data_IF_920372449147
#
_entry.id   IF_920372449147
#
_cell.length_a   1.000
_cell.length_b   1.000
_cell.length_c   1.000
_cell.angle_alpha   90.00
_cell.angle_beta   90.00
_cell.angle_gamma   90.00
#
_symmetry.space_group_name_H-M   'P 1'
#
loop_
_entity.id
_entity.type
_entity.pdbx_description
1 polymer ?
#
# COMPACT_ATOMS: atom_id res chain seq x y z
N UNK A 1 -2.97 57.09 66.26
CA UNK A 1 -4.35 56.66 65.65
C UNK A 1 -4.35 56.49 64.16
N UNK A 2 -3.78 55.47 63.11
CA UNK A 2 -3.53 55.21 61.58
C UNK A 2 -4.56 54.24 61.42
N UNK A 3 -5.56 54.52 60.70
CA UNK A 3 -6.49 53.27 60.17
C UNK A 3 -5.71 52.80 59.16
N UNK A 4 -5.33 51.91 58.98
CA UNK A 4 -4.89 50.91 57.65
C UNK A 4 -6.51 50.23 56.91
N UNK A 5 -6.70 50.80 55.76
CA UNK A 5 -7.88 49.97 54.99
C UNK A 5 -7.05 49.06 54.45
N UNK A 6 -7.22 47.88 54.50
CA UNK A 6 -7.20 46.73 53.58
C UNK A 6 -8.50 46.67 52.23
N UNK A 7 -7.62 47.20 50.96
CA UNK A 7 -8.58 46.15 50.24
C UNK A 7 -8.53 45.08 49.39
N UNK A 8 -9.01 44.14 49.62
CA UNK A 8 -9.50 42.64 49.10
C UNK A 8 -10.00 42.84 47.44
N UNK A 9 -8.53 42.58 46.49
CA UNK A 9 -8.81 42.42 45.44
C UNK A 9 -9.52 40.82 44.93
N UNK A 10 -10.64 40.78 44.51
CA UNK A 10 -11.33 39.77 44.68
C UNK A 10 -10.88 39.44 42.53
N UNK A 11 -10.10 38.39 43.23
CA UNK A 11 -9.58 37.95 41.56
C UNK A 11 -10.79 36.89 40.90
N UNK A 12 -11.78 37.58 40.09
CA UNK A 12 -12.62 36.42 39.33
C UNK A 12 -11.76 35.73 38.06
N UNK A 13 -11.53 34.78 38.53
CA UNK A 13 -11.79 33.15 37.39
C UNK A 13 -12.17 33.69 36.42
N UNK A 14 -11.96 34.02 35.23
CA UNK A 14 -12.82 33.59 34.03
C UNK A 14 -12.02 31.94 33.66
N UNK A 15 -13.26 31.38 33.83
CA UNK A 15 -12.95 29.70 33.42
C UNK A 15 -13.23 29.75 31.89
N UNK A 16 -12.45 30.79 30.55
CA UNK A 16 -13.08 29.96 29.46
C UNK A 16 -13.03 28.40 29.29
N UNK A 17 -14.58 27.81 28.95
CA UNK A 17 -14.62 27.00 28.68
C UNK A 17 -14.04 26.40 26.96
N UNK A 18 -12.90 25.69 27.31
CA UNK A 18 -12.35 24.86 26.42
C UNK A 18 -13.25 23.97 25.55
N UNK A 19 -14.20 24.27 24.94
CA UNK A 19 -15.12 23.92 24.19
C UNK A 19 -14.35 22.93 23.61
N UNK A 20 -14.37 21.50 23.91
CA UNK A 20 -13.51 20.25 23.04
C UNK A 20 -14.96 20.11 21.80
N UNK A 21 -14.38 20.70 20.20
CA UNK A 21 -15.15 20.83 19.60
C UNK A 21 -15.34 18.92 18.93
N UNK A 22 -16.78 18.90 19.29
CA UNK A 22 -17.27 17.90 19.12
C UNK A 22 -17.61 17.47 17.93
N UNK A 23 -16.60 15.86 17.34
CA UNK A 23 -16.57 15.74 16.06
C UNK A 23 -17.66 15.84 15.51
N UNK A 24 -17.91 15.98 14.51
CA UNK A 24 -18.92 16.55 13.50
C UNK A 24 -19.12 15.52 12.39
N UNK A 25 -20.26 14.60 11.85
CA UNK A 25 -20.48 14.11 11.31
C UNK A 25 -20.44 14.49 9.48
N UNK A 26 -19.81 13.28 8.71
CA UNK A 26 -19.76 14.28 7.37
C UNK A 26 -20.78 14.44 6.44
N UNK A 27 -21.40 15.46 5.98
CA UNK A 27 -22.33 15.36 5.13
C UNK A 27 -22.54 14.35 4.44
N UNK A 28 -23.88 13.88 3.71
CA UNK A 28 -24.30 13.15 3.41
C UNK A 28 -24.43 11.36 4.01
N UNK A 29 -23.54 11.21 5.50
CA UNK A 29 -23.27 10.53 5.84
C UNK A 29 -24.72 9.95 6.85
N UNK A 30 -25.25 8.95 6.83
CA UNK A 30 -26.53 8.70 7.90
C UNK A 30 -26.18 9.11 9.59
N UNK A 31 -27.48 9.39 9.97
CA UNK A 31 -27.91 9.87 11.23
C UNK A 31 -27.16 9.18 12.21
N UNK A 32 -27.40 7.44 12.23
CA UNK A 32 -27.00 6.32 13.18
C UNK A 32 -24.68 6.43 13.14
N UNK A 33 -24.73 7.63 11.87
CA UNK A 33 -23.20 7.95 12.19
C UNK A 33 -22.67 8.43 13.11
N UNK A 34 -23.51 9.33 13.92
CA UNK A 34 -23.69 10.05 15.12
C UNK A 34 -23.23 9.09 16.62
N UNK A 35 -23.88 7.72 16.41
CA UNK A 35 -23.67 7.15 17.67
C UNK A 35 -22.31 6.38 17.11
N UNK A 36 -21.94 5.98 16.03
CA UNK A 36 -20.58 5.61 15.34
C UNK A 36 -19.41 6.36 16.22
N UNK A 37 -19.55 7.85 15.90
CA UNK A 37 -18.46 8.43 16.52
C UNK A 37 -18.66 8.91 18.17
N UNK A 38 -19.75 8.52 18.59
CA UNK A 38 -19.80 8.41 20.20
C UNK A 38 -18.99 7.43 20.79
N UNK A 39 -19.21 5.99 20.01
CA UNK A 39 -18.64 4.60 20.40
C UNK A 39 -17.30 4.43 20.19
N UNK A 40 -16.78 5.13 18.83
CA UNK A 40 -15.27 5.46 18.70
C UNK A 40 -14.66 6.18 19.88
N UNK A 41 -15.13 7.46 20.06
CA UNK A 41 -14.96 8.38 21.49
C UNK A 41 -14.87 7.46 22.70
N UNK A 42 -15.34 6.58 22.66
CA UNK A 42 -15.51 5.75 24.10
C UNK A 42 -14.58 4.55 23.98
N UNK A 43 -14.11 4.51 22.91
CA UNK A 43 -13.03 3.32 22.98
C UNK A 43 -11.80 3.90 23.40
N UNK A 44 -11.68 4.97 23.08
CA UNK A 44 -10.47 6.23 22.71
C UNK A 44 -8.95 5.90 21.64
N UNK A 45 -9.21 5.01 21.20
CA UNK A 45 -8.26 4.44 20.51
C UNK A 45 -8.56 3.78 19.52
N UNK A 46 -7.90 3.35 18.10
CA UNK A 46 -7.49 2.60 17.23
C UNK A 46 -6.56 2.21 16.51
N UNK A 47 -6.02 0.24 17.10
CA UNK A 47 -4.65 -0.26 16.89
C UNK A 47 -4.50 -0.65 15.20
N UNK A 48 -3.71 -0.45 14.42
CA UNK A 48 -3.33 -0.33 13.08
C UNK A 48 -1.97 -0.77 12.77
N UNK A 49 -2.02 -2.41 12.20
CA UNK A 49 -0.86 -2.57 11.72
C UNK A 49 -0.97 -2.74 10.24
N UNK A 50 -0.35 -2.10 9.42
CA UNK A 50 -0.16 -1.72 8.05
C UNK A 50 1.53 -1.77 7.51
N UNK A 51 1.90 -2.32 6.16
CA UNK A 51 3.11 -1.93 5.76
C UNK A 51 3.31 -0.36 4.80
N UNK A 52 2.44 0.06 4.95
CA UNK A 52 2.74 1.98 4.43
C UNK A 52 3.63 2.23 5.36
N UNK A 53 4.76 3.11 5.15
CA UNK A 53 5.86 4.08 5.98
C UNK A 53 4.81 4.69 6.62
N UNK A 54 5.53 4.77 8.12
CA UNK A 54 5.01 5.55 9.22
C UNK A 54 4.71 7.41 8.80
N UNK A 55 6.13 7.79 8.10
CA UNK A 55 6.48 8.57 7.43
C UNK A 55 5.35 9.23 6.65
N UNK A 56 5.24 8.29 5.68
CA UNK A 56 3.70 8.95 4.50
C UNK A 56 2.75 8.62 5.16
N UNK A 57 2.45 8.05 6.42
CA UNK A 57 0.94 7.90 6.63
C UNK A 57 0.41 9.32 8.00
N UNK A 58 2.11 9.50 8.31
CA UNK A 58 1.68 10.72 9.70
C UNK A 58 0.29 12.09 9.30
N UNK A 59 0.80 12.09 7.58
CA UNK A 59 -0.34 13.37 7.62
C UNK A 59 -1.75 12.88 7.39
N UNK A 60 -2.28 11.67 7.06
CA UNK A 60 -3.71 10.84 7.62
C UNK A 60 -3.76 10.49 8.54
N UNK A 61 -3.12 10.30 9.74
CA UNK A 61 -3.17 10.35 11.10
C UNK A 61 -3.90 11.49 11.62
N UNK A 62 -2.74 12.34 11.54
CA UNK A 62 -2.99 13.89 12.45
C UNK A 62 -4.23 14.79 11.86
N UNK A 63 -4.91 14.30 10.42
CA UNK A 63 -5.81 14.49 10.19
C UNK A 63 -7.28 14.12 10.71
N UNK A 64 -6.96 12.31 10.60
CA UNK A 64 -8.01 11.88 11.25
C UNK A 64 -8.05 12.33 12.68
N UNK A 65 -6.88 12.63 13.34
CA UNK A 65 -7.01 12.84 15.00
C UNK A 65 -6.83 13.82 15.62
N UNK A 66 -7.03 14.89 14.52
CA UNK A 66 -7.82 16.70 14.31
C UNK A 66 -9.16 16.34 14.20
N UNK A 67 -9.69 15.15 13.07
CA UNK A 67 -11.52 15.45 13.30
C UNK A 67 -11.78 14.48 14.17
N UNK A 68 -11.45 13.69 15.00
CA UNK A 68 -11.69 12.88 15.94
C UNK A 68 -10.97 12.76 16.98
N UNK A 69 -10.95 14.31 17.93
CA UNK A 69 -9.83 14.21 18.72
C UNK A 69 -10.04 13.18 20.14
N UNK A 70 -11.20 12.58 20.06
CA UNK A 70 -11.51 11.58 20.94
C UNK A 70 -10.71 9.93 20.52
N UNK A 71 -9.85 9.66 19.72
CA UNK A 71 -9.31 8.86 19.04
C UNK A 71 -8.18 8.79 18.71
N UNK A 72 -7.05 8.17 19.44
CA UNK A 72 -5.69 8.01 19.00
C UNK A 72 -5.58 6.84 18.42
N UNK A 73 -4.57 7.38 17.50
CA UNK A 73 -4.35 6.02 16.30
C UNK A 73 -3.25 5.39 17.23
N UNK A 74 -2.52 4.28 17.20
CA UNK A 74 -1.69 3.24 17.50
C UNK A 74 -0.87 2.36 16.06
N UNK A 75 -0.71 3.32 14.92
CA UNK A 75 -0.07 2.83 14.00
C UNK A 75 1.37 1.65 14.26
N UNK A 76 1.23 1.25 13.72
CA UNK A 76 2.55 -0.18 13.56
C UNK A 76 3.32 -0.57 12.16
N UNK A 77 3.92 0.49 11.75
CA UNK A 77 4.63 -0.28 10.86
C UNK A 77 5.07 -1.80 10.23
N UNK A 78 5.19 -2.19 9.63
CA UNK A 78 5.44 -3.57 9.94
C UNK A 78 5.53 -4.32 8.28
N UNK A 79 6.63 -5.02 8.13
CA UNK A 79 6.66 -5.95 7.13
C UNK A 79 5.41 -7.10 6.71
N UNK A 80 4.99 -6.98 5.79
CA UNK A 80 3.80 -7.52 5.25
C UNK A 80 3.96 -9.17 5.86
N UNK A 81 4.46 -9.87 5.63
CA UNK A 81 5.08 -11.10 6.50
C UNK A 81 4.81 -11.12 7.97
N UNK A 82 5.71 -10.12 8.72
CA UNK A 82 5.28 -10.38 10.06
C UNK A 82 4.35 -10.01 10.18
N UNK A 83 3.77 -8.81 10.11
CA UNK A 83 2.30 -8.41 10.28
C UNK A 83 1.15 -9.99 10.15
N UNK A 84 1.30 -10.57 8.60
CA UNK A 84 0.50 -11.49 8.86
C UNK A 84 0.56 -12.70 9.53
N UNK A 85 2.12 -12.99 9.93
CA UNK A 85 2.24 -13.62 11.19
C UNK A 85 2.06 -13.19 12.16
N UNK A 86 2.16 -11.89 13.01
CA UNK A 86 1.85 -11.55 14.37
C UNK A 86 0.48 -11.64 14.54
N UNK A 87 -0.76 -11.19 13.36
CA UNK A 87 -1.94 -11.02 13.70
C UNK A 87 -2.32 -12.34 13.91
N UNK A 88 -2.14 -13.38 13.11
CA UNK A 88 -2.78 -14.55 13.14
C UNK A 88 -2.15 -15.52 14.27
N UNK A 89 -0.85 -14.88 15.02
CA UNK A 89 -0.91 -15.72 16.22
C UNK A 89 -1.00 -14.72 17.57
N UNK A 90 -1.50 -13.38 17.56
CA UNK A 90 -2.29 -13.05 18.27
C UNK A 90 -3.74 -13.33 18.50
N UNK A 91 -4.03 -13.23 17.30
CA UNK A 91 -5.77 -14.15 17.38
C UNK A 91 -5.74 -14.81 17.85
N UNK A 92 -5.37 -16.08 16.97
CA UNK A 92 -5.65 -17.24 17.34
C UNK A 92 -5.24 -17.42 19.24
N UNK A 93 -4.48 -16.89 19.58
CA UNK A 93 -4.11 -16.88 21.49
C UNK A 93 -5.01 -16.27 21.89
N UNK A 94 -5.81 -15.42 21.43
CA UNK A 94 -6.47 -13.91 21.98
C UNK A 94 -5.76 -13.08 22.45
N UNK A 95 -5.21 -13.01 22.18
CA UNK A 95 -3.99 -11.79 23.04
C UNK A 95 -4.46 -10.59 21.70
N UNK A 96 -4.49 -9.13 22.77
CA UNK A 96 -4.48 -8.13 22.22
C UNK A 96 -4.01 -7.99 20.61
N UNK A 97 -4.90 -7.40 19.46
CA UNK A 97 -4.03 -7.30 18.35
C UNK A 97 -4.50 -6.15 17.46
N UNK A 98 -4.41 -6.07 16.27
CA UNK A 98 -4.76 -4.62 15.47
C UNK A 98 -6.27 -4.97 15.49
N UNK A 99 -6.55 -3.78 15.39
CA UNK A 99 -8.09 -3.80 14.91
C UNK A 99 -8.54 -3.34 13.69
N UNK A 100 -7.44 -3.16 13.04
CA UNK A 100 -7.44 -2.80 11.57
C UNK A 100 -6.24 -3.23 10.88
N UNK A 101 -6.67 -3.98 10.07
CA UNK A 101 -5.35 -4.63 8.96
C UNK A 101 -4.89 -3.59 7.70
N UNK A 102 -3.85 -3.12 7.45
CA UNK A 102 -3.61 -2.72 6.07
C UNK A 102 -2.38 -2.92 5.20
N UNK A 103 -2.42 -3.51 4.27
CA UNK A 103 -1.06 -4.28 3.58
C UNK A 103 -1.38 -4.29 1.90
N UNK A 104 -0.38 -3.78 1.16
CA UNK A 104 -0.04 -4.36 -0.17
C UNK A 104 -0.02 -5.35 -0.80
N UNK A 105 -0.10 -6.43 0.44
CA UNK A 105 0.37 -8.47 0.22
C UNK A 105 -1.48 -8.35 -0.04
N UNK A 106 -1.92 -8.38 -1.66
CA UNK A 106 -3.43 -8.47 -1.31
C UNK A 106 -3.89 -10.08 -1.35
N UNK A 107 -3.11 -10.71 -1.56
CA UNK A 107 -3.39 -12.37 -1.29
C UNK A 107 -3.33 -12.83 0.28
N UNK A 108 -2.65 -12.33 0.85
CA UNK A 108 -2.66 -12.52 2.15
C UNK A 108 -3.73 -11.78 3.25
N UNK A 109 -3.88 -10.83 2.37
CA UNK A 109 -5.05 -9.92 2.74
C UNK A 109 -6.74 -10.79 2.31
N UNK A 110 -6.92 -11.20 1.46
CA UNK A 110 -8.04 -11.74 1.05
C UNK A 110 -7.78 -13.46 1.66
N UNK A 111 -6.67 -13.84 1.68
CA UNK A 111 -6.86 -15.07 2.77
C UNK A 111 -7.17 -14.84 3.82
N UNK A 112 -6.50 -13.98 4.56
CA UNK A 112 -7.22 -13.52 6.41
C UNK A 112 -8.97 -13.29 6.31
N UNK A 113 -9.13 -12.63 5.18
CA UNK A 113 -10.83 -12.37 5.08
C UNK A 113 -11.66 -13.48 4.77
N UNK A 114 -10.84 -14.59 4.17
CA UNK A 114 -11.69 -15.83 3.46
C UNK A 114 -11.60 -16.64 4.97
N UNK A 115 -10.28 -16.71 5.75
CA UNK A 115 -9.93 -17.37 6.91
C UNK A 115 -10.88 -17.06 8.07
N UNK A 116 -11.95 -15.79 7.67
CA UNK A 116 -12.70 -15.56 8.64
C UNK A 116 -12.23 -14.69 9.72
N UNK A 117 -10.59 -14.13 9.52
CA UNK A 117 -10.13 -12.90 10.06
C UNK A 117 -11.07 -11.88 10.22
N UNK A 118 -11.78 -11.12 9.50
CA UNK A 118 -12.55 -9.73 9.38
C UNK A 118 -13.77 -10.01 9.52
N UNK A 119 -14.37 -8.99 9.87
CA UNK A 119 -16.13 -8.44 10.31
C UNK A 119 -16.37 -7.88 8.70
N UNK A 120 -18.10 -7.88 8.80
CA UNK A 120 -18.37 -6.91 7.66
C UNK A 120 -18.57 -5.76 8.44
N UNK A 121 -18.28 -4.96 7.38
CA UNK A 121 -19.18 -3.39 7.46
C UNK A 121 -19.42 -2.67 5.89
N UNK A 122 -20.62 -2.28 6.23
CA UNK A 122 -20.96 -1.47 5.13
C UNK A 122 -21.08 0.26 5.56
N UNK A 123 -19.47 0.38 4.63
CA UNK A 123 -19.02 1.94 5.09
C UNK A 123 -19.94 2.97 4.01
N UNK A 124 -20.51 3.59 4.52
CA UNK A 124 -20.88 5.05 3.63
C UNK A 124 -20.56 5.51 2.38
N UNK A 125 -18.78 5.35 2.34
CA UNK A 125 -18.02 5.51 1.43
C UNK A 125 -17.79 4.34 0.22
N UNK A 126 -18.93 3.60 0.04
CA UNK A 126 -18.85 2.35 -0.77
C UNK A 126 -19.22 2.96 -2.37
N UNK A 127 -20.38 3.13 -1.98
CA UNK A 127 -20.94 4.02 -3.58
C UNK A 127 -19.85 5.10 -4.27
N UNK A 128 -18.80 5.10 -4.00
CA UNK A 128 -17.74 6.06 -4.34
C UNK A 128 -16.55 5.29 -4.79
N UNK A 129 -16.37 3.82 -4.59
CA UNK A 129 -15.11 3.12 -4.79
C UNK A 129 -15.81 1.90 -5.99
N UNK A 130 -14.43 1.92 -6.55
CA UNK A 130 -14.59 0.80 -8.01
C UNK A 130 -15.19 -0.62 -7.26
N UNK A 131 -16.11 -1.02 -8.24
CA UNK A 131 -16.37 -2.42 -7.72
C UNK A 131 -15.77 -3.40 -7.76
N UNK A 132 -13.95 -3.02 -8.58
CA UNK A 132 -13.06 -4.06 -7.86
C UNK A 132 -12.14 -4.08 -6.89
N UNK A 133 -12.14 -2.92 -6.00
CA UNK A 133 -11.35 -2.29 -4.89
C UNK A 133 -12.58 -3.20 -3.85
N UNK A 134 -13.61 -3.54 -3.46
CA UNK A 134 -14.61 -4.30 -2.62
C UNK A 134 -14.90 -5.86 -2.10
N UNK A 135 -14.71 -6.49 -1.94
CA UNK A 135 -14.88 -7.94 -1.23
C UNK A 135 -15.33 -8.12 -0.43
N UNK A 136 -16.70 -8.77 -0.38
CA UNK A 136 -17.88 -9.01 0.41
C UNK A 136 -18.19 -8.27 1.77
N UNK A 137 -18.24 -6.57 1.49
CA UNK A 137 -17.71 -5.74 2.68
C UNK A 137 -16.94 -6.12 3.66
N UNK A 138 -16.02 -6.64 3.60
CA UNK A 138 -14.96 -6.74 4.59
C UNK A 138 -13.75 -6.51 4.11
N UNK A 139 -13.21 -6.03 2.97
CA UNK A 139 -11.98 -5.98 2.53
C UNK A 139 -12.43 -5.32 1.59
N UNK A 140 -11.54 -3.80 1.84
CA UNK A 140 -11.09 -2.49 0.86
C UNK A 140 -10.08 -2.15 0.63
N UNK A 141 -10.04 -1.91 -1.25
CA UNK A 141 -8.92 -1.74 -1.88
C UNK A 141 -8.66 -0.01 -1.44
N UNK A 142 -7.46 0.47 -0.88
CA UNK A 142 -7.45 2.18 -0.33
C UNK A 142 -6.87 2.38 -1.41
N UNK A 143 -6.33 1.96 -2.35
CA UNK A 143 -4.96 2.76 -3.30
C UNK A 143 -5.43 1.91 -4.57
N UNK A 144 -4.73 2.59 -5.53
CA UNK A 144 -4.68 2.70 -6.93
C UNK A 144 -3.19 2.06 -7.24
N UNK A 145 -2.37 1.20 -7.03
CA UNK A 145 -0.89 2.02 -7.28
C UNK A 145 -0.38 1.20 -8.39
N UNK A 146 0.02 1.82 -9.32
CA UNK A 146 0.44 1.16 -10.34
C UNK A 146 2.11 0.49 -10.26
N UNK A 147 2.45 -0.59 -10.94
CA UNK A 147 3.60 -1.53 -10.73
C UNK A 147 4.40 -1.09 -12.48
N UNK A 148 5.30 -0.41 -11.88
CA UNK A 148 6.13 -0.45 -13.32
C UNK A 148 7.74 -0.76 -13.09
N UNK A 149 8.73 -0.37 -13.93
CA UNK A 149 9.99 -0.18 -13.14
C UNK A 149 10.39 1.34 -13.86
N UNK A 150 11.95 1.11 -12.52
CA UNK A 150 12.69 2.60 -12.45
C UNK A 150 14.14 2.34 -13.07
N UNK A 151 14.47 2.72 -13.83
CA UNK A 151 15.59 3.28 -14.36
C UNK A 151 16.85 4.23 -13.85
N UNK A 152 18.11 4.25 -14.03
CA UNK A 152 19.00 4.94 -13.93
C UNK A 152 19.16 5.89 -14.97
N UNK A 153 19.22 7.37 -15.46
CA UNK A 153 18.80 7.71 -16.70
C UNK A 153 20.72 7.89 -17.08
N UNK A 154 21.30 7.79 -16.57
CA UNK A 154 22.95 8.18 -16.85
C UNK A 154 23.16 6.74 -17.76
N UNK A 155 22.65 5.66 -17.22
CA UNK A 155 23.28 4.34 -17.47
C UNK A 155 22.07 4.38 -18.78
N UNK A 156 21.17 4.75 -18.89
CA UNK A 156 19.81 4.22 -20.47
C UNK A 156 19.33 6.09 -20.47
N UNK A 157 19.75 6.56 -20.98
CA UNK A 157 19.22 7.84 -21.80
C UNK A 157 17.46 7.65 -21.80
N UNK A 158 16.98 8.56 -21.63
CA UNK A 158 15.21 8.73 -21.28
C UNK A 158 14.72 8.10 -22.74
N UNK A 159 15.40 8.65 -23.94
CA UNK A 159 14.99 8.44 -25.31
C UNK A 159 15.00 7.07 -25.90
N UNK A 160 15.81 6.54 -24.80
CA UNK A 160 16.13 4.61 -24.82
C UNK A 160 15.73 3.90 -23.94
N UNK A 161 15.02 4.54 -22.99
CA UNK A 161 13.94 4.03 -22.18
C UNK A 161 13.03 2.93 -22.97
N UNK A 162 13.15 1.50 -22.49
CA UNK A 162 11.84 0.80 -22.55
C UNK A 162 10.50 1.01 -22.15
N UNK A 163 9.56 1.36 -22.86
CA UNK A 163 7.76 1.90 -22.93
C UNK A 163 7.14 0.35 -22.46
N UNK A 164 7.20 -0.37 -23.39
CA UNK A 164 6.82 -1.66 -23.05
C UNK A 164 7.41 -2.97 -22.33
N UNK A 165 7.01 -4.12 -21.71
CA UNK A 165 7.34 -5.31 -21.42
C UNK A 165 8.01 -5.66 -22.99
N UNK A 166 7.41 -5.93 -24.03
CA UNK A 166 8.50 -6.53 -25.00
C UNK A 166 9.16 -5.52 -25.23
N UNK A 167 9.44 -3.88 -25.58
CA UNK A 167 10.88 -3.55 -25.22
C UNK A 167 11.44 -3.45 -24.27
N UNK A 168 11.36 -3.96 -23.34
CA UNK A 168 12.36 -4.33 -22.17
C UNK A 168 12.87 -5.51 -22.41
N UNK A 169 12.04 -6.60 -22.59
CA UNK A 169 12.82 -7.79 -22.79
C UNK A 169 13.86 -7.80 -24.03
N UNK A 170 13.46 -6.93 -25.46
CA UNK A 170 14.59 -6.58 -26.31
C UNK A 170 15.90 -6.32 -26.32
N UNK A 171 15.68 -4.72 -24.76
CA UNK A 171 16.94 -4.24 -24.68
C UNK A 171 17.77 -5.59 -23.57
N UNK A 172 16.88 -5.96 -22.69
CA UNK A 172 17.27 -7.29 -22.04
C UNK A 172 18.14 -7.93 -22.75
N UNK A 173 17.67 -8.57 -23.81
CA UNK A 173 18.83 -9.46 -24.71
C UNK A 173 19.98 -8.42 -25.54
N UNK A 174 19.67 -7.70 -26.27
CA UNK A 174 20.01 -6.75 -27.06
C UNK A 174 21.43 -6.34 -25.74
N UNK A 175 21.33 -5.92 -24.68
CA UNK A 175 22.20 -5.15 -24.08
C UNK A 175 23.01 -6.06 -22.38
N UNK A 176 22.41 -7.26 -22.69
CA UNK A 176 22.48 -8.36 -21.88
C UNK A 176 24.14 -8.48 -21.16
N UNK A 177 25.31 -8.21 -21.99
CA UNK A 177 26.54 -7.80 -21.52
C UNK A 177 26.59 -6.58 -20.40
N UNK A 178 26.16 -5.36 -20.94
CA UNK A 178 26.28 -4.18 -20.19
C UNK A 178 25.69 -4.32 -19.11
N UNK A 179 24.24 -5.27 -18.95
CA UNK A 179 23.43 -5.10 -17.69
C UNK A 179 23.53 -6.54 -17.03
N UNK A 180 24.53 -6.78 -16.85
CA UNK A 180 25.14 -8.00 -16.28
C UNK A 180 24.91 -7.60 -14.66
N UNK A 181 24.44 -8.13 -14.33
CA UNK A 181 24.25 -7.47 -12.48
C UNK A 181 23.74 -6.17 -12.55
N UNK A 182 22.91 -5.56 -13.45
CA UNK A 182 22.67 -4.47 -13.14
C UNK A 182 21.40 -4.09 -13.25
N UNK A 183 20.44 -5.67 -13.48
CA UNK A 183 19.00 -5.37 -12.91
C UNK A 183 18.83 -5.92 -11.85
N UNK A 184 18.21 -5.62 -11.42
CA UNK A 184 17.41 -5.81 -9.89
C UNK A 184 15.41 -6.06 -9.99
N UNK A 185 14.92 -6.81 -9.38
CA UNK A 185 13.79 -6.84 -8.84
C UNK A 185 13.06 -8.17 -7.67
N UNK A 186 11.87 -7.94 -7.52
CA UNK A 186 11.83 -9.15 -5.97
C UNK A 186 12.06 -10.20 -6.33
N UNK A 187 12.64 -10.48 -4.88
CA UNK A 187 12.70 -12.21 -4.91
C UNK A 187 11.27 -12.85 -4.62
N UNK A 188 10.67 -13.49 -5.42
CA UNK A 188 9.35 -13.79 -5.37
C UNK A 188 9.66 -15.26 -3.89
N UNK A 189 10.34 -15.74 -3.68
CA UNK A 189 10.51 -16.66 -2.64
C UNK A 189 10.74 -16.03 -1.43
N UNK A 190 11.05 -15.00 -1.10
CA UNK A 190 11.14 -13.86 -0.06
C UNK A 190 10.26 -13.19 0.21
N UNK A 191 9.44 -12.89 -1.14
CA UNK A 191 8.77 -11.22 -1.15
C UNK A 191 7.12 -11.22 -1.81
N UNK A 192 6.67 -11.72 -0.62
CA UNK A 192 4.93 -11.93 -1.20
C UNK A 192 4.28 -10.89 -2.07
N UNK A 193 4.44 -9.71 -2.15
CA UNK A 193 4.34 -8.54 -3.34
C UNK A 193 5.33 -8.85 -4.62
N UNK A 194 6.28 -9.15 -4.48
CA UNK A 194 7.30 -9.70 -5.56
C UNK A 194 6.47 -10.87 -6.36
N UNK A 195 5.72 -12.21 -5.25
CA UNK A 195 5.39 -13.32 -6.01
C UNK A 195 3.82 -12.81 -6.64
N UNK A 196 3.33 -11.96 -6.06
CA UNK A 196 1.68 -11.57 -6.71
C UNK A 196 2.00 -10.83 -8.00
N UNK A 197 3.18 -9.85 -8.18
CA UNK A 197 3.27 -9.11 -8.99
C UNK A 197 3.68 -9.48 -10.23
N UNK A 198 4.84 -10.69 -9.92
CA UNK A 198 5.50 -11.64 -11.00
C UNK A 198 4.21 -12.54 -11.63
N UNK A 199 2.97 -13.27 -10.82
CA UNK A 199 1.98 -14.21 -11.05
C UNK A 199 1.25 -12.99 -11.78
N UNK A 200 1.31 -12.40 -11.39
CA UNK A 200 0.02 -11.25 -12.06
C UNK A 200 0.32 -11.01 -13.72
N UNK A 201 1.73 -11.08 -13.66
CA UNK A 201 2.31 -10.79 -15.42
C UNK A 201 2.48 -11.79 -16.01
N UNK A 202 2.23 -13.52 -15.73
CA UNK A 202 2.06 -14.17 -15.69
C UNK A 202 0.39 -14.35 -16.37
N UNK A 203 0.12 -13.78 -15.77
CA UNK A 203 -1.31 -13.86 -16.15
C UNK A 203 -1.97 -12.80 -17.06
N UNK A 204 -1.38 -12.07 -17.55
CA UNK A 204 -1.70 -10.94 -18.32
C UNK A 204 -0.86 -11.34 -19.50
N UNK A 205 -0.10 -11.66 -20.16
CA UNK A 205 0.57 -12.58 -20.99
C UNK A 205 1.82 -13.79 -21.12
N UNK A 206 1.80 -14.35 -22.47
CA UNK A 206 2.17 -15.80 -22.36
C UNK A 206 3.79 -15.47 -22.57
N UNK A 207 4.20 -13.99 -22.87
CA UNK A 207 5.62 -13.35 -23.24
C UNK A 207 6.32 -13.01 -22.21
N UNK A 208 5.54 -13.06 -20.93
CA UNK A 208 6.32 -12.82 -19.54
C UNK A 208 7.15 -13.68 -19.29
N UNK A 209 7.20 -14.60 -19.62
CA UNK A 209 8.23 -16.08 -19.55
C UNK A 209 9.54 -15.60 -20.47
N UNK A 210 9.27 -14.79 -21.70
CA UNK A 210 10.22 -14.62 -22.10
C UNK A 210 11.03 -13.23 -21.41
N UNK A 211 10.28 -12.26 -21.31
CA UNK A 211 11.02 -11.26 -20.36
C UNK A 211 11.55 -11.90 -19.31
N UNK A 212 10.72 -12.53 -18.42
CA UNK A 212 12.08 -13.43 -17.10
C UNK A 212 12.67 -13.99 -17.32
N UNK A 213 12.79 -15.22 -18.64
CA UNK A 213 14.25 -15.44 -19.11
C UNK A 213 15.76 -14.65 -20.03
N UNK A 214 14.95 -13.57 -20.38
CA UNK A 214 15.65 -12.63 -20.91
C UNK A 214 16.39 -11.94 -19.49
N UNK A 215 15.64 -11.75 -18.36
CA UNK A 215 16.15 -10.60 -16.92
C UNK A 215 16.99 -11.63 -16.30
N UNK A 216 16.75 -13.04 -16.04
CA UNK A 216 17.40 -14.08 -15.77
C UNK A 216 19.05 -14.03 -16.14
N UNK A 217 19.00 -13.87 -17.71
CA UNK A 217 20.52 -13.71 -18.40
C UNK A 217 20.82 -12.72 -18.33
N UNK A 218 20.74 -11.94 -17.15
CA UNK A 218 21.51 -10.73 -16.96
C UNK A 218 22.12 -10.97 -15.71
N UNK A 219 21.58 -11.65 -14.86
CA UNK A 219 21.95 -12.13 -13.82
C UNK A 219 21.52 -11.33 -12.46
N UNK A 220 20.31 -10.96 -12.57
CA UNK A 220 19.33 -10.17 -11.45
C UNK A 220 19.53 -10.06 -10.16
N UNK A 221 19.84 -8.83 -9.48
CA UNK A 221 19.90 -8.80 -7.83
C UNK A 221 18.74 -9.05 -7.32
N UNK A 222 18.42 -9.56 -6.79
CA UNK A 222 16.91 -9.76 -6.43
C UNK A 222 16.79 -9.01 -4.72
N UNK A 223 15.46 -8.45 -4.38
CA UNK A 223 15.22 -7.97 -2.78
C UNK A 223 14.07 -7.90 -2.79
N UNK A 224 14.06 -7.61 -1.48
CA UNK A 224 12.51 -8.24 -0.29
C UNK A 224 11.51 -6.85 -0.42
N UNK A 225 12.30 -5.84 -1.06
CA UNK A 225 11.44 -4.48 -0.97
C UNK A 225 11.56 -3.73 -1.90
N UNK A 226 10.84 -2.37 -1.96
CA UNK A 226 11.22 -1.44 -3.08
C UNK A 226 12.12 -0.51 -3.02
N UNK A 227 12.37 0.06 -1.89
CA UNK A 227 13.51 0.85 -0.87
C UNK A 227 14.77 0.45 -1.44
N UNK A 228 15.16 -0.68 -1.32
CA UNK A 228 16.64 -1.13 -1.76
C UNK A 228 17.24 -1.17 -2.97
N UNK A 229 16.13 -1.57 -4.07
CA UNK A 229 16.14 -1.36 -5.50
C UNK A 229 16.40 -0.03 -5.57
N UNK A 230 14.98 0.96 -5.54
CA UNK A 230 15.07 1.93 -6.02
C UNK A 230 16.68 3.25 -5.68
N UNK A 231 16.85 2.68 -4.00
CA UNK A 231 18.15 2.96 -3.67
C UNK A 231 19.07 2.71 -4.76
N UNK A 232 19.97 1.31 -5.25
CA UNK A 232 20.75 1.00 -6.07
C UNK A 232 20.59 1.61 -7.34
N UNK A 233 19.57 1.79 -7.64
CA UNK A 233 19.66 2.55 -9.20
C UNK A 233 19.85 4.24 -9.20
N UNK A 234 19.39 5.08 -8.05
CA UNK A 234 19.83 6.22 -7.33
C UNK A 234 21.47 6.22 -7.40
N UNK A 235 21.89 5.17 -7.06
CA UNK A 235 23.43 5.30 -6.89
C UNK A 235 24.22 4.64 -7.91
N UNK A 236 23.41 4.42 -9.53
CA UNK A 236 23.99 3.50 -10.27
C UNK A 236 24.55 1.74 -10.23
N UNK A 237 24.13 1.49 -8.64
CA UNK A 237 24.42 0.28 -8.55
C UNK A 237 23.83 -0.88 -10.19
N UNK A 238 22.28 -0.33 -9.84
CA UNK A 238 21.37 -0.82 -11.19
C UNK A 238 20.92 -0.21 -11.53
N UNK A 239 21.53 -0.47 -13.00
CA UNK A 239 20.49 0.28 -14.34
C UNK A 239 19.35 0.14 -14.39
N UNK A 240 18.33 -1.31 -14.25
CA UNK A 240 16.94 -1.23 -14.04
C UNK A 240 16.52 -1.99 -12.74
N UNK A 241 15.46 -1.65 -12.34
CA UNK A 241 14.52 -2.43 -11.13
C UNK A 241 13.14 -2.22 -11.48
N UNK A 242 12.74 -3.62 -12.23
CA UNK A 242 12.06 -4.13 -12.38
C UNK A 242 10.73 -4.72 -11.55
N UNK A 243 9.62 -4.34 -11.75
CA UNK A 243 8.53 -4.53 -10.82
C UNK A 243 7.88 -3.61 -9.48
N UNK A 244 8.60 -2.59 -9.63
CA UNK A 244 8.64 -1.73 -8.37
C UNK A 244 7.43 -0.68 -8.32
N UNK A 245 6.96 -0.48 -6.78
CA UNK A 245 5.65 0.18 -6.58
C UNK A 245 5.87 1.62 -7.15
N UNK A 246 5.02 1.58 -8.22
CA UNK A 246 5.59 3.12 -8.65
C UNK A 246 5.07 4.42 -8.47
N UNK A 247 4.38 4.33 -7.03
CA UNK A 247 4.31 5.61 -5.77
C UNK A 247 5.58 5.79 -5.38
N UNK A 248 6.10 5.01 -4.66
CA UNK A 248 7.20 5.25 -4.24
C UNK A 248 8.62 5.30 -5.23
N UNK A 249 8.53 4.87 -6.53
CA UNK A 249 9.16 5.20 -7.68
C UNK A 249 9.34 6.89 -7.89
N UNK A 250 7.83 7.19 -7.98
CA UNK A 250 7.96 8.66 -8.39
C UNK A 250 8.11 9.61 -7.14
N UNK A 251 7.86 9.38 -6.15
CA UNK A 251 8.75 10.12 -4.84
C UNK A 251 9.86 10.34 -4.35
N UNK A 252 10.78 8.83 -5.08
CA UNK A 252 11.81 8.96 -5.26
C UNK A 252 12.33 9.39 -6.60
N UNK A 253 12.26 9.98 -7.58
CA UNK A 253 12.60 10.50 -8.98
C UNK A 253 11.82 11.83 -8.90
N UNK A 254 11.42 11.72 -7.98
CA UNK A 254 11.24 13.48 -7.50
C UNK A 254 11.99 14.71 -6.92
N UNK A 255 12.80 13.53 -6.03
CA UNK A 255 13.64 14.15 -4.98
C UNK A 255 15.43 14.07 -6.00
N UNK A 256 14.97 12.35 -6.79
CA UNK A 256 16.43 12.41 -7.60
C UNK A 256 16.20 12.26 -9.07
N UNK A 257 17.09 13.40 -9.71
CA UNK A 257 16.66 13.49 -10.93
C UNK A 257 17.36 12.79 -11.94
N UNK A 258 18.20 11.72 -11.70
CA UNK A 258 18.83 10.63 -11.90
C UNK A 258 18.17 9.25 -12.55
N UNK A 259 17.16 9.23 -11.67
CA UNK A 259 15.73 8.07 -11.52
C UNK A 259 14.77 8.90 -13.16
N UNK A 260 14.96 7.82 -13.40
CA UNK A 260 13.51 7.28 -14.13
C UNK A 260 12.40 6.16 -14.11
N UNK A 261 11.52 6.77 -14.13
CA UNK A 261 10.24 5.88 -14.11
C UNK A 261 9.41 5.13 -15.61
N UNK A 262 9.06 3.72 -15.74
CA UNK A 262 8.27 4.34 -16.75
C UNK A 262 7.20 3.17 -16.56
N UNK A 263 5.63 3.30 -16.41
CA UNK A 263 4.60 2.49 -16.72
C UNK A 263 4.59 1.65 -18.39
N UNK A 264 4.87 0.33 -18.13
CA UNK A 264 4.58 0.10 -19.36
C UNK A 264 3.14 -0.03 -20.16
N UNK A 265 3.20 0.40 -21.35
CA UNK A 265 1.81 1.16 -22.12
C UNK A 265 1.24 0.02 -22.53
N UNK A 266 1.76 -1.45 -23.04
CA UNK A 266 1.34 -2.57 -23.57
C UNK A 266 0.04 -3.10 -21.93
N UNK A 267 0.46 -2.75 -20.95
CA UNK A 267 -0.11 -2.89 -19.86
C UNK A 267 0.75 -2.28 -18.57
N UNK A 268 0.05 -2.04 -17.51
CA UNK A 268 0.30 -1.66 -16.08
C UNK A 268 -0.93 -2.25 -15.32
N UNK A 269 -0.09 -3.30 -14.38
CA UNK A 269 -0.71 -3.84 -13.28
C UNK A 269 -0.90 -2.59 -12.07
N UNK A 270 -2.26 -2.37 -11.48
CA UNK A 270 -2.49 -1.83 -10.46
C UNK A 270 -2.87 -2.72 -9.33
N UNK A 271 -1.49 -2.35 -8.32
CA UNK A 271 -1.86 -3.13 -7.35
C UNK A 271 -2.89 -1.90 -5.74
N UNK A 272 -3.51 -3.12 -4.82
CA UNK A 272 -4.19 -1.70 -3.85
C UNK A 272 -3.87 -2.50 -2.79
N UNK A 273 -3.79 -1.45 -1.66
CA UNK A 273 -3.46 -1.77 -0.33
C UNK A 273 -4.88 -2.49 0.05
N UNK A 274 -4.86 -3.74 0.30
CA UNK A 274 -6.36 -3.93 1.18
C UNK A 274 -6.31 -3.33 2.43
N UNK A 275 -7.37 -2.69 3.38
CA UNK A 275 -7.52 -2.32 4.74
C UNK A 275 -9.20 -3.79 4.93
N UNK A 276 -8.77 -4.25 6.10
CA UNK A 276 -10.05 -4.63 6.62
C UNK A 276 -9.85 -4.13 8.18
N UNK A 277 -11.43 -4.76 8.73
CA UNK A 277 -11.45 -4.30 10.16
C UNK A 277 -11.44 -6.03 10.81
N UNK A 278 -10.79 -6.52 11.36
CA UNK A 278 -10.71 -7.30 12.51
C UNK A 278 -11.45 -8.23 13.18
N UNK A 279 -12.37 -9.60 13.00
CA UNK A 279 -13.23 -9.54 13.76
C UNK A 279 -13.23 -9.49 15.24
N UNK A 280 -12.28 -9.97 15.74
CA UNK A 280 -12.04 -9.59 17.33
C UNK A 280 -11.86 -8.35 17.42
N UNK A 281 -11.84 -7.13 16.62
CA UNK A 281 -11.47 -5.99 17.01
C UNK A 281 -11.90 -5.01 18.33
N UNK A 282 -11.01 -5.06 19.25
CA UNK A 282 -12.00 -4.56 20.79
C UNK A 282 -11.72 -3.35 20.39
N UNK A 283 -11.45 -2.16 19.84
CA UNK A 283 -11.88 -0.71 18.88
C UNK A 283 -13.04 -0.74 17.89
N UNK A 284 -13.67 -1.66 17.82
CA UNK A 284 -14.60 -1.33 16.24
C UNK A 284 -15.48 -0.40 15.96
N UNK A 285 -15.42 0.56 16.90
CA UNK A 285 -16.16 1.57 16.16
C UNK A 285 -15.21 2.53 15.96
N UNK A 286 -13.81 2.82 16.54
CA UNK A 286 -12.81 3.21 15.94
C UNK A 286 -12.26 2.83 14.32
N UNK A 287 -11.94 1.60 14.24
CA UNK A 287 -11.60 0.66 13.36
C UNK A 287 -13.05 1.02 12.25
N UNK A 288 -14.03 1.22 12.34
CA UNK A 288 -14.85 1.68 11.31
C UNK A 288 -14.74 2.83 10.90
N UNK A 289 -14.66 3.92 11.93
CA UNK A 289 -14.56 5.78 12.07
C UNK A 289 -13.16 5.91 10.81
N UNK A 290 -12.12 4.84 11.08
CA UNK A 290 -10.80 5.09 10.28
C UNK A 290 -10.48 4.79 8.76
N UNK A 291 -11.17 3.66 9.42
CA UNK A 291 -12.14 3.10 7.71
C UNK A 291 -12.87 4.01 6.88
N UNK A 292 -13.51 4.12 7.42
CA UNK A 292 -14.52 5.71 6.74
C UNK A 292 -13.39 6.88 6.08
N UNK A 293 -13.10 7.27 6.95
CA UNK A 293 -12.11 8.48 6.84
C UNK A 293 -10.77 8.24 5.63
N UNK A 294 -10.30 6.90 5.54
CA UNK A 294 -9.05 6.27 5.51
C UNK A 294 -9.88 6.05 3.46
N UNK A 295 -10.87 6.19 3.28
CA UNK A 295 -11.93 5.97 2.34
C UNK A 295 -12.98 7.27 1.82
N UNK A 296 -12.57 8.16 2.67
CA UNK A 296 -13.58 9.39 2.08
C UNK A 296 -12.88 10.40 1.67
N UNK A 297 -13.17 11.19 0.63
CA UNK A 297 -13.01 12.08 -0.07
C UNK A 297 -11.53 13.23 0.55
N UNK A 298 -11.75 13.47 1.96
CA UNK A 298 -10.42 13.66 2.61
C UNK A 298 -9.31 13.03 2.51
N UNK A 299 -9.10 11.42 3.16
CA UNK A 299 -8.65 10.61 3.37
C UNK A 299 -7.56 10.77 1.55
N UNK A 300 -8.33 10.26 1.26
CA UNK A 300 -7.83 9.53 -0.66
C UNK A 300 -7.64 11.13 -0.95
N UNK A 301 -7.43 12.29 -0.67
CA UNK A 301 -6.97 13.31 -1.10
C UNK A 301 -5.48 13.58 -0.52
N UNK A 302 -5.45 13.16 1.22
CA UNK A 302 -4.52 13.29 1.69
C UNK A 302 -3.30 12.04 0.70
N UNK A 303 -3.77 11.07 0.73
CA UNK A 303 -3.50 10.05 0.01
C UNK A 303 -2.40 10.62 -1.19
N UNK A 304 -3.19 11.20 -1.87
CA UNK A 304 -2.97 11.79 -3.30
C UNK A 304 -1.57 13.11 -3.26
N UNK A 305 -2.22 13.16 -2.12
CA UNK A 305 -0.62 14.35 -1.56
C UNK A 305 0.66 13.58 -1.43
N UNK A 306 0.66 12.85 -0.81
CA UNK A 306 1.85 12.21 -0.31
C UNK A 306 2.44 10.61 -1.11
N UNK A 307 1.91 10.80 -2.28
CA UNK A 307 2.53 10.00 -3.56
C UNK A 307 1.66 8.66 -3.44
N UNK A 308 0.97 8.34 -2.47
CA UNK A 308 -0.04 7.14 -2.63
C UNK A 308 -1.24 7.46 -3.56
N UNK A 309 -1.50 6.56 -4.21
CA UNK A 309 -2.48 6.49 -6.08
C UNK A 309 -3.55 6.38 -5.16
N UNK A 310 -5.12 7.00 -4.99
CA UNK A 310 -5.77 7.08 -4.32
C UNK A 310 -6.94 6.17 -5.24
N UNK A 311 -7.74 5.17 -4.71
CA UNK A 311 -8.54 4.34 -5.45
C UNK A 311 -9.98 4.84 -6.11
N UNK A 312 -10.39 6.35 -5.30
CA UNK A 312 -11.56 6.92 -6.06
C UNK A 312 -11.18 7.85 -7.24
N UNK A 313 -11.96 7.61 -7.88
CA UNK A 313 -12.04 8.38 -9.48
C UNK A 313 -12.24 9.95 -9.34
N UNK A 314 -13.33 10.57 -8.04
CA UNK A 314 -13.52 11.83 -8.36
C UNK A 314 -12.46 12.48 -7.64
N UNK A 315 -10.84 11.96 -7.25
CA UNK A 315 -10.23 12.58 -6.63
C UNK A 315 -9.17 13.43 -7.66
N UNK A 316 -8.39 14.41 -7.62
CA UNK A 316 -7.68 15.06 -8.85
C UNK A 316 -6.08 14.23 -8.94
N UNK A 317 -5.82 13.24 -9.44
CA UNK A 317 -4.28 13.02 -9.21
C UNK A 317 -3.99 11.91 -10.22
N UNK A 318 -2.76 12.00 -10.21
CA UNK A 318 -2.10 11.53 -11.45
C UNK A 318 -2.98 9.60 -11.73
N UNK A 319 -2.88 9.68 -13.25
CA UNK A 319 -3.64 8.19 -13.74
C UNK A 319 -2.89 7.81 -14.90
N UNK A 320 -2.73 6.53 -15.29
CA UNK A 320 -2.32 5.95 -16.39
C UNK A 320 -3.53 6.00 -17.32
N UNK A 321 -3.04 6.52 -18.64
CA UNK A 321 -3.96 6.12 -19.81
C UNK A 321 -4.84 5.20 -19.68
N UNK A 322 -6.22 5.98 -20.05
CA UNK A 322 -7.46 4.10 -20.98
C UNK A 322 -6.64 3.33 -21.64
N UNK A 323 -6.96 2.59 -21.08
CA UNK A 323 -6.92 0.91 -21.72
C UNK A 323 -5.62 0.75 -21.02
N UNK A 324 -4.73 1.29 -20.17
CA UNK A 324 -3.53 0.49 -19.86
C UNK A 324 -3.54 -0.11 -18.83
N UNK A 325 -4.20 0.14 -17.66
CA UNK A 325 -4.57 0.02 -16.42
C UNK A 325 -4.97 -1.25 -16.08
N UNK A 326 -4.96 -2.44 -15.74
CA UNK A 326 -5.03 -3.65 -15.21
C UNK A 326 -4.82 -3.63 -13.73
N UNK A 327 -6.23 -3.73 -13.23
CA UNK A 327 -6.42 -3.42 -11.51
C UNK A 327 -6.54 -4.97 -10.94
N UNK A 328 -5.62 -5.42 -10.32
CA UNK A 328 -5.91 -6.59 -9.07
C UNK A 328 -6.78 -6.02 -9.19
N UNK A 329 -7.82 -7.38 -9.08
CA UNK A 329 -8.99 -7.09 -8.34
C UNK A 329 -9.61 -7.55 -7.10
N UNK A 330 -10.18 -6.97 -5.98
CA UNK A 330 -10.18 -7.88 -4.64
C UNK A 330 -10.53 -8.80 -4.37
N UNK A 331 -10.15 -10.32 -4.72
CA UNK A 331 -11.35 -11.09 -4.37
C UNK A 331 -10.68 -12.43 -4.22
N UNK A 332 -11.28 -13.39 -4.57
CA UNK A 332 -11.08 -15.30 -4.16
C UNK A 332 -9.83 -15.57 -5.36
N UNK A 333 -9.51 -14.63 -6.41
CA UNK A 333 -8.64 -14.93 -7.93
C UNK A 333 -7.63 -14.70 -7.28
N UNK A 334 -7.28 -14.33 -5.61
CA UNK A 334 -6.07 -13.63 -4.98
C UNK A 334 -5.47 -15.54 -4.50
N UNK A 335 -6.29 -16.47 -3.98
CA UNK A 335 -6.35 -17.15 -3.21
C UNK A 335 -5.35 -18.46 -3.97
N UNK A 336 -5.59 -18.23 -5.58
CA UNK A 336 -5.21 -19.70 -6.34
C UNK A 336 -3.87 -19.39 -6.30
N UNK A 337 -3.18 -18.03 -5.87
CA UNK A 337 -1.77 -17.96 -6.07
C UNK A 337 -1.03 -18.33 -4.44
N UNK A 338 -1.76 -18.93 -4.11
CA UNK A 338 -1.61 -19.15 -2.60
C UNK A 338 -1.53 -20.91 -2.06
N UNK A 339 -2.08 -21.37 -3.14
CA UNK A 339 -1.90 -22.81 -3.55
C UNK A 339 -0.56 -23.13 -3.20
N UNK A 340 -0.13 -23.97 -2.28
CA UNK A 340 1.39 -24.77 -1.81
C UNK A 340 1.71 -25.41 -3.31
N UNK A 341 0.90 -25.93 -4.16
CA UNK A 341 2.06 -26.95 -5.18
C UNK A 341 2.06 -25.63 -6.10
N UNK A 342 1.26 -24.95 -6.41
CA UNK A 342 1.03 -24.25 -7.36
C UNK A 342 2.27 -23.11 -7.29
N UNK A 343 2.75 -22.72 -6.32
CA UNK A 343 3.59 -21.80 -5.63
C UNK A 343 5.20 -22.38 -5.74
N UNK A 344 4.73 -23.74 -5.55
CA UNK A 344 6.27 -24.46 -5.40
C UNK A 344 6.63 -25.05 -6.77
N UNK A 345 5.63 -25.10 -7.73
CA UNK A 345 5.83 -25.63 -9.32
C UNK A 345 6.42 -23.76 -9.70
N UNK A 346 6.07 -22.54 -9.75
CA UNK A 346 5.82 -21.46 -9.88
C UNK A 346 7.41 -21.28 -9.38
N UNK A 347 7.86 -21.48 -8.19
CA UNK A 347 9.26 -20.85 -7.80
C UNK A 347 10.31 -21.80 -8.19
N UNK A 348 9.86 -23.02 -8.51
CA UNK A 348 11.32 -24.14 -9.21
C UNK A 348 11.01 -23.42 -10.91
N UNK A 349 10.10 -23.09 -11.22
CA UNK A 349 10.51 -22.72 -12.57
C UNK A 349 11.13 -21.03 -12.78
N UNK A 350 10.81 -20.83 -11.68
CA UNK A 350 11.46 -18.90 -11.37
C UNK A 350 13.00 -19.39 -11.30
N UNK A 351 13.57 -20.67 -9.74
CA UNK A 351 14.86 -20.92 -9.86
C UNK A 351 15.74 -21.78 -11.32
N UNK A 352 14.74 -22.44 -12.15
CA UNK A 352 15.53 -22.61 -13.27
C UNK A 352 15.76 -21.84 -14.03
N UNK A 353 14.93 -20.94 -14.40
CA UNK A 353 15.30 -19.87 -15.32
C UNK A 353 16.75 -18.90 -14.91
N UNK A 354 16.91 -18.86 -13.53
CA UNK A 354 17.59 -17.97 -13.10
C UNK A 354 19.25 -18.92 -13.30
N UNK A 355 19.22 -20.19 -12.66
CA UNK A 355 20.27 -20.80 -13.05
C UNK A 355 20.32 -21.18 -14.83
N UNK A 356 19.32 -21.01 -15.58
CA UNK A 356 19.94 -21.71 -17.41
C UNK A 356 20.28 -20.32 -17.42
N UNK A 357 19.85 -19.31 -17.34
CA UNK A 357 20.01 -17.46 -17.47
C UNK A 357 21.72 -17.75 -16.92
N UNK A 358 21.95 -17.96 -15.83
CA UNK A 358 23.21 -17.57 -15.73
C UNK A 358 24.78 -18.51 -16.50
N UNK A 359 24.06 -19.79 -16.71
CA UNK A 359 24.63 -20.81 -17.32
C UNK A 359 24.86 -20.37 -18.98
N UNK A 360 24.19 -19.86 -19.73
CA UNK A 360 24.19 -19.24 -21.17
C UNK A 360 25.34 -18.10 -21.14
N UNK A 361 26.27 -18.69 -21.84
CA UNK A 361 27.64 -18.21 -22.36
C UNK A 361 27.34 -16.88 -23.69
#
# INVERSE_FOLDING_TARGET
>A
MRRVIQLLAAMASLSVPTGTMAAERPAGYPRSYDELIADAAAERQVIIYANADRSEMAPVILAFQKRYPGVTVNYADLGSAEMYRRFVAETRTRKPSADLIWSSSMDQQVKLINDGFAQAYASPEKPTLPASAIWKNMGFGVTAEPIGYAYNKKAIPQARAPQSHAALEAMLRRDRQALMGKVTTFDPARSGVGYLYLTEDYAMTRDTRALVQAMAATRPVLATSTEPMLRGVAEGQFSIAYNVIGSYALERARRDPRIGVVFPTDYTIVTSRIAFIAREARHPAAAKLFLDFLLSREGQSLLAQHSLWPVRADIRARRLPAGQARPIRVGPQLLVNLDRLKQQRFLRDWNAALTTGANSK
#
